data_IF_768703667168
#
_entry.id   IF_768703667168
#
_cell.length_a   1.000
_cell.length_b   1.000
_cell.length_c   1.000
_cell.angle_alpha   90.00
_cell.angle_beta   90.00
_cell.angle_gamma   90.00
#
_symmetry.space_group_name_H-M   'P 1'
#
loop_
_entity.id
_entity.type
_entity.pdbx_description
1 polymer ?
#
# COMPACT_ATOMS: atom_id res chain seq x y z
N UNK A 1 79.69 46.35 15.30
CA UNK A 1 79.68 44.98 16.07
C UNK A 1 77.86 44.99 15.56
N UNK A 2 77.76 43.78 14.56
CA UNK A 2 76.31 43.05 14.14
C UNK A 2 75.76 43.70 13.52
N UNK A 3 75.04 44.04 12.23
CA UNK A 3 74.04 43.71 11.64
C UNK A 3 73.10 42.98 11.67
N UNK A 4 71.49 42.93 12.00
CA UNK A 4 70.68 41.85 11.79
C UNK A 4 69.77 42.68 10.92
N UNK A 5 69.66 41.90 9.59
CA UNK A 5 68.42 42.26 9.19
C UNK A 5 66.83 41.67 8.90
N UNK A 6 66.25 42.18 8.97
CA UNK A 6 64.29 42.15 9.03
C UNK A 6 63.82 41.49 7.57
N UNK A 7 63.92 40.55 7.52
CA UNK A 7 63.69 39.88 6.33
C UNK A 7 61.95 40.37 6.36
N UNK A 8 61.66 41.26 5.17
CA UNK A 8 60.14 41.28 4.69
C UNK A 8 59.79 39.70 4.05
N UNK A 9 58.36 39.50 4.17
CA UNK A 9 57.75 38.37 3.92
C UNK A 9 56.51 38.45 3.01
N UNK A 10 56.39 38.26 1.61
CA UNK A 10 55.32 38.58 0.78
C UNK A 10 54.47 38.03 0.96
N UNK A 11 53.36 38.58 1.39
CA UNK A 11 52.13 38.60 1.70
C UNK A 11 51.37 38.01 -0.20
N UNK A 12 51.50 36.73 0.14
CA UNK A 12 50.78 35.94 -1.12
C UNK A 12 49.23 36.03 -0.77
N UNK A 13 48.17 36.76 -1.78
CA UNK A 13 46.90 36.87 -1.65
C UNK A 13 45.85 35.49 -2.82
N UNK A 14 45.77 34.19 -1.72
CA UNK A 14 45.47 33.53 -2.62
C UNK A 14 43.80 33.61 -2.74
N UNK A 15 43.93 33.89 -4.51
CA UNK A 15 42.64 33.97 -5.00
C UNK A 15 42.13 32.57 -5.06
N UNK A 16 41.08 32.31 -4.16
CA UNK A 16 40.60 31.51 -3.76
C UNK A 16 39.27 31.50 -5.43
N UNK A 17 39.63 30.63 -6.58
CA UNK A 17 38.24 30.47 -7.30
C UNK A 17 37.24 29.17 -6.53
N UNK A 18 36.50 29.40 -5.98
CA UNK A 18 35.37 28.09 -5.51
C UNK A 18 34.76 28.00 -6.98
N UNK A 19 35.10 26.42 -7.09
CA UNK A 19 34.73 26.05 -8.21
C UNK A 19 33.20 25.71 -7.58
N UNK A 20 31.64 25.48 -7.88
CA UNK A 20 30.51 25.12 -7.35
C UNK A 20 30.51 23.47 -7.14
N UNK A 21 30.48 23.12 -6.53
CA UNK A 21 30.47 21.58 -6.23
C UNK A 21 28.68 21.36 -6.56
N UNK A 22 28.81 20.99 -7.51
CA UNK A 22 27.15 20.67 -7.63
C UNK A 22 27.48 19.48 -7.01
N UNK A 23 26.37 19.10 -6.34
CA UNK A 23 26.58 17.46 -5.33
C UNK A 23 25.45 17.15 -6.88
N UNK A 24 26.07 15.78 -7.36
CA UNK A 24 25.49 14.93 -8.63
C UNK A 24 24.87 14.18 -7.33
N UNK A 25 23.23 14.45 -7.34
CA UNK A 25 22.46 13.02 -6.66
C UNK A 25 22.68 11.77 -7.28
N UNK A 26 22.88 11.23 -6.13
CA UNK A 26 23.12 9.73 -6.24
C UNK A 26 21.83 9.00 -6.86
N UNK A 27 21.95 8.45 -8.38
CA UNK A 27 20.44 7.64 -8.86
C UNK A 27 20.31 6.46 -8.46
N UNK A 28 19.34 6.58 -7.26
CA UNK A 28 19.04 5.03 -6.80
C UNK A 28 18.92 3.93 -7.53
N UNK A 29 19.45 3.38 -8.14
CA UNK A 29 19.24 2.04 -8.82
C UNK A 29 19.54 0.89 -8.03
N UNK A 30 18.24 0.65 -7.43
CA UNK A 30 18.24 -0.69 -6.83
C UNK A 30 18.53 -1.96 -7.36
N UNK A 31 19.55 -2.72 -6.72
CA UNK A 31 19.62 -3.97 -6.63
C UNK A 31 19.14 -4.85 -7.29
N UNK A 32 17.28 -4.63 -7.23
CA UNK A 32 16.59 -5.60 -7.59
C UNK A 32 15.30 -5.10 -8.61
N UNK A 33 16.45 -4.76 -9.77
CA UNK A 33 15.58 -4.44 -10.94
C UNK A 33 15.52 -2.94 -10.55
N UNK A 34 14.54 -2.42 -12.05
CA UNK A 34 14.00 -1.42 -12.15
C UNK A 34 12.61 -1.01 -10.94
N UNK A 35 12.51 0.22 -10.72
CA UNK A 35 11.33 0.14 -9.98
C UNK A 35 10.21 0.29 -10.28
N UNK A 36 9.48 0.16 -9.91
CA UNK A 36 7.35 -0.52 -9.98
C UNK A 36 7.76 1.03 -10.74
N UNK A 37 6.82 1.20 -12.31
CA UNK A 37 6.58 2.33 -12.86
C UNK A 37 5.60 3.13 -12.01
N UNK A 38 5.24 4.20 -11.43
CA UNK A 38 4.31 4.50 -11.00
C UNK A 38 2.93 5.00 -12.02
N UNK A 39 1.58 4.52 -11.25
CA UNK A 39 0.98 4.99 -11.71
C UNK A 39 0.72 6.13 -12.41
N UNK A 40 0.05 6.60 -14.38
CA UNK A 40 -0.19 7.59 -15.27
C UNK A 40 -1.07 8.69 -13.81
N UNK A 41 -0.91 9.55 -14.02
CA UNK A 41 -2.15 10.52 -13.66
C UNK A 41 -2.77 11.54 -14.12
N UNK A 42 -4.31 11.43 -14.39
CA UNK A 42 -4.85 12.16 -14.89
C UNK A 42 -5.95 13.25 -14.25
N UNK A 43 -5.57 13.53 -12.67
CA UNK A 43 -5.91 14.61 -12.03
C UNK A 43 -7.42 14.22 -11.69
N UNK A 44 -8.11 12.84 -12.49
CA UNK A 44 -9.10 12.74 -11.45
C UNK A 44 -9.52 12.47 -10.23
N UNK A 45 -9.65 12.71 -9.23
CA UNK A 45 -10.21 11.92 -7.68
C UNK A 45 -11.70 11.47 -7.41
N UNK A 46 -11.53 10.34 -7.00
CA UNK A 46 -12.76 9.97 -6.35
C UNK A 46 -12.43 9.54 -5.13
N UNK A 47 -13.36 10.16 -4.45
CA UNK A 47 -13.72 10.28 -2.77
C UNK A 47 -14.75 9.25 -2.43
N UNK A 48 -14.54 8.27 -1.53
CA UNK A 48 -15.63 7.18 -0.94
C UNK A 48 -15.74 7.70 0.24
N UNK A 49 -16.97 8.04 -0.02
CA UNK A 49 -17.29 8.45 1.58
C UNK A 49 -18.64 6.85 2.57
N UNK A 50 -18.15 6.67 3.45
CA UNK A 50 -18.72 5.69 4.03
C UNK A 50 -20.21 5.65 4.19
N UNK A 51 -21.32 4.61 4.06
CA UNK A 51 -22.31 4.84 4.01
C UNK A 51 -23.00 4.69 5.53
N UNK A 52 -22.19 4.02 6.59
CA UNK A 52 -22.15 4.04 8.11
C UNK A 52 -23.44 3.46 8.21
N UNK A 53 -23.49 3.26 9.64
CA UNK A 53 -24.76 1.70 10.29
C UNK A 53 -24.24 0.29 9.62
N UNK A 54 -23.35 -0.21 9.37
CA UNK A 54 -22.86 -1.30 8.86
C UNK A 54 -23.71 -1.50 7.34
N UNK A 55 -24.25 -0.61 6.93
CA UNK A 55 -24.66 -0.76 4.97
C UNK A 55 -23.42 -1.41 4.46
N UNK A 56 -23.41 -2.10 3.21
CA UNK A 56 -22.28 -2.49 2.53
C UNK A 56 -21.80 -1.17 1.69
N UNK A 57 -20.60 -1.10 1.77
CA UNK A 57 -20.14 -0.05 1.03
C UNK A 57 -19.50 -0.74 -0.11
N UNK A 58 -19.58 -1.58 -0.28
CA UNK A 58 -18.60 -2.60 -1.83
C UNK A 58 -19.07 -2.03 -3.25
N UNK A 59 -20.38 -1.75 -3.21
CA UNK A 59 -21.00 -1.07 -4.41
C UNK A 59 -20.21 -0.21 -4.96
N UNK A 60 -19.89 0.99 -3.94
CA UNK A 60 -19.88 2.54 -4.61
C UNK A 60 -18.22 2.40 -4.69
N UNK A 61 -17.65 1.56 -3.53
CA UNK A 61 -15.98 0.97 -3.30
C UNK A 61 -15.53 0.64 -5.28
N UNK A 62 -16.76 -0.38 -5.26
CA UNK A 62 -16.12 -0.81 -6.95
C UNK A 62 -16.58 0.56 -7.70
N UNK A 63 -17.48 1.28 -7.99
CA UNK A 63 -17.67 2.32 -8.76
C UNK A 63 -16.86 3.18 -8.68
N UNK A 64 -16.00 3.60 -7.73
CA UNK A 64 -15.40 4.77 -7.51
C UNK A 64 -13.84 3.99 -8.59
N UNK A 65 -13.47 2.87 -8.49
CA UNK A 65 -12.10 1.93 -8.96
C UNK A 65 -12.66 1.99 -10.06
N UNK A 66 -14.11 1.92 -10.80
CA UNK A 66 -14.31 2.09 -12.18
C UNK A 66 -14.22 3.18 -12.45
N UNK A 67 -14.89 4.27 -11.69
CA UNK A 67 -14.61 6.14 -11.94
C UNK A 67 -12.61 6.39 -12.73
N UNK A 68 -12.08 5.71 -11.18
CA UNK A 68 -10.74 6.51 -10.88
C UNK A 68 -9.87 5.62 -12.01
N UNK A 69 -10.47 4.66 -12.64
CA UNK A 69 -9.73 3.68 -13.19
C UNK A 69 -8.65 4.73 -14.36
N UNK A 70 -7.59 4.36 -15.34
CA UNK A 70 -6.72 5.10 -16.12
C UNK A 70 -6.11 6.24 -15.64
N UNK A 71 -5.87 6.70 -14.55
CA UNK A 71 -5.03 7.36 -13.86
C UNK A 71 -5.44 8.18 -13.00
N UNK A 72 -6.70 7.82 -12.14
CA UNK A 72 -7.40 8.16 -11.02
C UNK A 72 -6.91 8.15 -9.87
N UNK A 73 -7.09 8.96 -8.76
CA UNK A 73 -6.74 8.64 -7.61
C UNK A 73 -8.14 8.02 -6.91
N UNK A 74 -8.46 7.49 -5.97
CA UNK A 74 -9.19 6.88 -5.22
C UNK A 74 -9.14 7.04 -3.88
N UNK A 75 -9.47 7.93 -3.26
CA UNK A 75 -9.61 8.69 -1.49
C UNK A 75 -10.69 7.90 -0.78
N UNK A 76 -9.89 7.12 0.46
CA UNK A 76 -10.65 6.76 1.56
C UNK A 76 -10.39 7.44 2.81
N UNK A 77 -10.80 8.60 3.60
CA UNK A 77 -10.85 9.57 4.41
C UNK A 77 -10.56 9.24 6.04
N UNK A 78 -9.97 9.50 6.43
CA UNK A 78 -8.99 9.02 7.54
C UNK A 78 -10.46 8.25 8.56
N UNK A 79 -11.41 9.64 8.78
CA UNK A 79 -12.40 9.30 9.67
C UNK A 79 -13.49 8.28 9.32
N UNK A 80 -13.55 7.83 8.35
CA UNK A 80 -14.63 6.39 7.63
C UNK A 80 -14.39 4.90 7.86
N UNK A 81 -15.18 4.41 8.47
CA UNK A 81 -15.39 3.06 8.31
C UNK A 81 -16.22 2.46 7.76
N UNK A 82 -15.69 1.39 6.28
CA UNK A 82 -16.24 0.88 5.39
C UNK A 82 -16.74 -0.33 5.69
N UNK A 83 -18.06 -0.70 5.61
CA UNK A 83 -18.57 -2.13 6.10
C UNK A 83 -18.57 -2.68 4.77
N UNK A 84 -17.81 -3.39 4.49
CA UNK A 84 -17.64 -4.85 3.58
C UNK A 84 -18.51 -5.70 3.68
N UNK A 85 -19.12 -5.90 3.69
CA UNK A 85 -20.34 -6.76 3.14
C UNK A 85 -20.40 -7.86 2.02
N UNK A 86 -19.82 -7.85 0.98
CA UNK A 86 -20.05 -8.37 -0.27
C UNK A 86 -18.06 -8.75 -0.49
N UNK A 87 -18.01 -9.91 -1.77
CA UNK A 87 -16.59 -9.66 -2.55
C UNK A 87 -16.62 -8.90 -3.13
N UNK A 88 -15.43 -8.34 -3.22
CA UNK A 88 -15.11 -7.44 -4.59
C UNK A 88 -13.90 -8.00 -5.57
N UNK A 89 -13.87 -7.52 -6.25
CA UNK A 89 -12.84 -8.17 -7.11
C UNK A 89 -12.29 -7.05 -8.17
N UNK A 90 -12.49 -5.43 -8.06
CA UNK A 90 -11.76 -4.22 -8.58
C UNK A 90 -10.18 -4.95 -9.84
N UNK A 91 -10.58 -4.58 -11.17
CA UNK A 91 -9.43 -4.84 -11.99
C UNK A 91 -9.23 -3.21 -12.52
N UNK A 92 -8.12 -3.00 -12.49
CA UNK A 92 -7.41 -1.37 -12.04
C UNK A 92 -6.16 -1.29 -12.84
N UNK A 93 -6.44 -0.32 -13.50
CA UNK A 93 -5.07 0.25 -14.14
C UNK A 93 -4.28 1.71 -14.04
N UNK A 94 -3.17 1.78 -13.75
CA UNK A 94 -2.87 3.39 -13.44
C UNK A 94 -3.98 3.64 -12.29
N UNK A 95 -3.62 3.41 -11.21
CA UNK A 95 -4.46 3.81 -9.92
C UNK A 95 -3.85 3.86 -8.92
N UNK A 96 -4.01 5.51 -8.11
CA UNK A 96 -3.60 5.60 -6.95
C UNK A 96 -5.04 5.68 -5.96
N UNK A 97 -4.31 5.14 -4.67
CA UNK A 97 -5.17 4.73 -3.65
C UNK A 97 -4.51 4.98 -2.42
N UNK A 98 -5.12 6.10 -2.14
CA UNK A 98 -5.06 7.09 -0.84
C UNK A 98 -6.00 6.66 0.47
N UNK A 99 -5.54 5.34 1.02
CA UNK A 99 -6.23 4.41 1.90
C UNK A 99 -5.98 5.36 3.13
N UNK A 100 -6.99 5.77 4.28
CA UNK A 100 -6.49 6.39 5.15
C UNK A 100 -7.91 6.21 6.08
N UNK A 101 -8.58 5.63 5.66
CA UNK A 101 -10.02 5.23 6.71
C UNK A 101 -9.78 3.20 6.94
N UNK A 102 -10.62 2.90 7.75
CA UNK A 102 -10.85 1.15 7.88
C UNK A 102 -11.59 0.83 7.05
N UNK A 103 -11.47 -0.42 6.75
CA UNK A 103 -12.19 -1.49 6.37
C UNK A 103 -12.52 -2.34 6.67
N UNK A 104 -14.18 -2.59 7.10
CA UNK A 104 -14.47 -4.06 8.32
C UNK A 104 -15.12 -4.68 7.09
N UNK A 105 -14.49 -6.29 7.46
CA UNK A 105 -15.23 -6.86 6.92
C UNK A 105 -16.57 -7.41 7.47
N UNK A 106 -17.94 -7.82 7.01
CA UNK A 106 -19.04 -7.76 7.90
C UNK A 106 -18.46 -9.42 8.26
N UNK A 107 -19.46 -9.00 10.09
CA UNK A 107 -19.53 -10.75 10.59
C UNK A 107 -20.34 -12.06 10.26
N UNK A 108 -20.75 -12.16 9.05
CA UNK A 108 -21.54 -13.10 8.73
C UNK A 108 -20.39 -13.93 7.83
N UNK A 109 -19.93 -15.04 8.74
CA UNK A 109 -18.96 -15.93 8.25
C UNK A 109 -19.80 -17.02 7.67
N UNK A 110 -20.48 -17.20 7.59
CA UNK A 110 -21.51 -18.30 6.61
C UNK A 110 -21.32 -18.03 4.94
N UNK A 111 -21.92 -16.21 4.94
CA UNK A 111 -21.62 -15.60 3.71
C UNK A 111 -20.25 -15.71 2.84
N UNK A 112 -18.93 -15.26 4.05
CA UNK A 112 -17.74 -15.50 3.69
C UNK A 112 -16.96 -16.80 3.27
N UNK A 113 -17.60 -18.27 4.28
CA UNK A 113 -17.14 -19.16 3.32
C UNK A 113 -17.74 -19.88 2.25
N UNK A 114 -18.80 -19.42 1.64
CA UNK A 114 -19.79 -19.80 0.40
C UNK A 114 -19.28 -18.79 -0.69
N UNK A 115 -18.85 -17.67 0.02
CA UNK A 115 -18.75 -16.55 -1.16
C UNK A 115 -17.42 -15.73 -0.91
N UNK A 116 -16.19 -16.61 -1.23
CA UNK A 116 -14.86 -15.98 -1.38
C UNK A 116 -14.34 -16.06 -3.04
N UNK A 117 -13.27 -15.91 -3.15
CA UNK A 117 -12.37 -15.98 -4.63
C UNK A 117 -11.63 -17.05 -4.49
N UNK A 118 -11.86 -17.69 -4.52
CA UNK A 118 -10.20 -19.19 -4.88
C UNK A 118 -9.36 -18.93 -5.46
N UNK A 119 -8.05 -18.43 -4.62
CA UNK A 119 -6.93 -18.51 -4.99
C UNK A 119 -5.84 -19.63 -5.11
N UNK A 120 -5.77 -20.31 -6.16
CA UNK A 120 -5.02 -20.93 -6.73
C UNK A 120 -3.62 -21.44 -6.46
N UNK A 121 -2.94 -20.15 -5.26
CA UNK A 121 -1.87 -20.69 -4.48
C UNK A 121 -2.42 -21.35 -2.91
N UNK A 122 -2.23 -22.08 -2.79
CA UNK A 122 -2.16 -22.71 -1.48
C UNK A 122 -3.44 -23.33 -1.19
N UNK A 123 -4.45 -23.21 -2.45
CA UNK A 123 -5.77 -23.66 -1.64
C UNK A 123 -6.72 -22.75 -1.00
N UNK A 124 -6.67 -21.01 -1.36
CA UNK A 124 -6.92 -20.91 -0.07
C UNK A 124 -8.19 -19.41 -0.63
N UNK A 125 -8.96 -18.78 0.05
CA UNK A 125 -9.64 -18.02 -0.34
C UNK A 125 -9.61 -16.98 0.39
N UNK A 126 -10.50 -16.19 -0.65
CA UNK A 126 -10.00 -14.05 -0.41
C UNK A 126 -11.70 -13.48 -0.44
N UNK A 127 -11.96 -12.67 0.02
CA UNK A 127 -12.98 -11.97 0.39
C UNK A 127 -12.58 -10.37 -0.61
N UNK A 128 -11.52 -9.99 -0.65
CA UNK A 128 -11.05 -8.55 -1.55
C UNK A 128 -10.41 -9.11 -2.38
N UNK A 129 -10.25 -9.30 -3.89
CA UNK A 129 -9.20 -9.40 -4.63
C UNK A 129 -8.99 -8.28 -5.23
N UNK A 130 -7.35 -7.56 -5.56
CA UNK A 130 -7.35 -6.48 -6.67
C UNK A 130 -6.96 -7.44 -7.73
N UNK A 131 -6.87 -6.57 -8.83
CA UNK A 131 -6.27 -7.15 -10.22
C UNK A 131 -6.03 -6.24 -11.46
N UNK A 132 -4.99 -6.12 -11.90
CA UNK A 132 -4.90 -5.25 -13.41
C UNK A 132 -3.10 -4.84 -12.84
N UNK A 133 -2.82 -3.20 -13.01
CA UNK A 133 -1.29 -2.99 -13.31
C UNK A 133 -0.96 -1.88 -12.71
N UNK A 134 -0.10 -1.65 -12.21
CA UNK A 134 0.15 0.01 -12.10
C UNK A 134 -0.46 0.94 -10.93
N UNK A 135 0.24 0.35 -9.75
CA UNK A 135 -1.17 0.47 -8.30
C UNK A 135 -0.28 0.89 -7.53
N UNK A 136 -0.89 1.79 -6.87
CA UNK A 136 -0.54 2.86 -5.50
C UNK A 136 -1.15 2.72 -4.93
N UNK A 137 -0.91 2.07 -3.68
CA UNK A 137 -1.65 2.28 -2.20
C UNK A 137 -1.09 2.97 -1.22
N UNK A 138 -1.27 3.60 -0.53
CA UNK A 138 -0.83 4.77 0.39
C UNK A 138 -1.51 4.74 1.55
N UNK A 139 -1.11 4.01 2.60
CA UNK A 139 -2.04 3.64 3.89
C UNK A 139 -2.01 4.75 4.55
N UNK A 140 -0.88 5.35 4.67
CA UNK A 140 -0.79 7.07 5.65
C UNK A 140 -0.42 6.68 6.97
N UNK A 141 -0.36 5.62 7.57
CA UNK A 141 -0.68 5.21 9.03
C UNK A 141 -1.36 5.02 9.67
N UNK A 142 -2.31 5.07 8.52
CA UNK A 142 -4.10 4.83 9.75
C UNK A 142 -5.06 4.25 8.59
N UNK A 143 -5.01 3.99 7.57
CA UNK A 143 -5.35 3.29 6.31
C UNK A 143 -4.93 1.14 6.71
N UNK A 144 -6.36 0.92 7.10
CA UNK A 144 -6.03 -0.79 7.28
C UNK A 144 -7.12 -1.29 7.08
N UNK A 145 -7.13 -2.72 7.50
CA UNK A 145 -8.62 -3.59 7.13
C UNK A 145 -8.65 -4.35 8.86
N UNK A 146 -9.99 -4.10 9.35
CA UNK A 146 -10.21 -5.15 10.38
C UNK A 146 -11.41 -6.13 9.65
N UNK A 147 -10.55 -7.49 9.62
CA UNK A 147 -11.02 -8.58 9.20
C UNK A 147 -12.20 -9.49 10.24
N UNK A 148 -12.48 -8.73 11.22
CA UNK A 148 -13.43 -9.33 12.39
C UNK A 148 -13.06 -10.54 12.81
N UNK A 149 -11.52 -10.77 12.96
CA UNK A 149 -10.86 -11.96 13.89
C UNK A 149 -11.63 -12.64 15.00
N UNK A 150 -12.02 -11.49 16.10
CA UNK A 150 -12.88 -12.10 16.87
C UNK A 150 -14.15 -13.06 16.83
N UNK A 151 -14.81 -13.08 15.87
CA UNK A 151 -15.69 -13.46 14.96
C UNK A 151 -15.77 -14.96 14.73
N UNK A 152 -14.23 -14.55 14.16
CA UNK A 152 -14.08 -16.22 13.71
C UNK A 152 -13.31 -16.85 14.83
N UNK A 153 -12.67 -16.38 15.68
CA UNK A 153 -12.07 -17.18 16.67
C UNK A 153 -12.83 -17.61 17.73
N UNK A 154 -14.09 -16.57 17.97
CA UNK A 154 -15.26 -17.25 19.23
C UNK A 154 -15.70 -18.49 18.66
N UNK A 155 -15.61 -18.84 16.84
CA UNK A 155 -16.49 -19.97 16.00
C UNK A 155 -15.60 -21.07 16.29
N UNK A 156 -14.12 -20.56 15.83
CA UNK A 156 -13.30 -21.75 15.86
C UNK A 156 -12.53 -22.35 16.87
N UNK A 157 -13.21 -21.23 17.82
CA UNK A 157 -11.98 -21.97 19.55
C UNK A 157 -12.37 -23.64 19.64
N UNK A 158 -13.08 -24.06 19.64
CA UNK A 158 -13.28 -25.43 20.02
C UNK A 158 -13.11 -26.32 18.75
N UNK A 159 -13.51 -26.37 17.49
CA UNK A 159 -13.26 -27.21 15.83
C UNK A 159 -13.07 -25.87 15.07
N UNK A 160 -11.68 -26.05 14.54
CA UNK A 160 -11.53 -25.33 13.36
C UNK A 160 -11.84 -26.09 12.37
N UNK A 161 -12.65 -24.74 10.90
CA UNK A 161 -13.41 -25.29 10.25
C UNK A 161 -12.93 -24.65 8.91
N UNK A 162 -12.53 -25.46 8.06
CA UNK A 162 -11.64 -24.64 6.38
C UNK A 162 -12.68 -23.38 5.89
N UNK A 163 -12.30 -22.91 5.74
CA UNK A 163 -12.96 -21.80 4.25
C UNK A 163 -13.01 -20.34 5.27
N UNK A 164 -12.39 -20.06 6.52
CA UNK A 164 -11.62 -18.45 6.37
C UNK A 164 -11.06 -17.95 5.66
N UNK A 165 -11.89 -17.25 4.81
CA UNK A 165 -11.06 -16.65 4.02
C UNK A 165 -9.54 -15.40 3.93
N UNK A 166 -8.99 -15.32 3.43
CA UNK A 166 -7.74 -14.02 3.47
C UNK A 166 -8.73 -12.45 3.50
N UNK A 167 -8.64 -11.45 3.78
CA UNK A 167 -9.38 -10.44 3.93
C UNK A 167 -9.09 -9.85 2.63
N UNK A 168 -7.99 -10.21 2.37
CA UNK A 168 -7.14 -9.35 1.19
C UNK A 168 -6.34 -10.01 -0.08
N UNK A 169 -6.31 -9.83 -1.08
CA UNK A 169 -5.58 -10.60 -2.39
C UNK A 169 -4.63 -9.84 -3.25
N UNK A 170 -3.37 -9.67 -3.61
CA UNK A 170 -3.30 -9.12 -5.24
C UNK A 170 -3.49 -10.79 -6.23
N UNK A 171 -3.98 -10.20 -7.06
CA UNK A 171 -4.11 -11.67 -8.23
C UNK A 171 -3.88 -10.97 -9.61
N UNK A 172 -3.23 -11.75 -10.40
CA UNK A 172 -2.71 -11.16 -11.47
C UNK A 172 -2.29 -9.67 -12.07
N UNK A 173 -1.62 -9.15 -10.79
CA UNK A 173 -1.25 -7.70 -10.66
C UNK A 173 0.01 -7.39 -10.99
N UNK A 174 0.40 -6.45 -11.74
CA UNK A 174 1.94 -6.18 -12.53
C UNK A 174 2.24 -4.87 -11.79
N UNK A 175 3.48 -4.43 -11.44
CA UNK A 175 3.93 -2.87 -10.84
C UNK A 175 2.77 -2.40 -9.91
N UNK A 176 3.12 -3.25 -8.68
CA UNK A 176 2.13 -2.64 -7.35
C UNK A 176 3.07 -2.34 -6.44
N UNK A 177 2.82 -1.08 -5.80
CA UNK A 177 3.48 -0.11 -4.96
C UNK A 177 2.72 -0.16 -3.24
N UNK A 178 2.51 -0.38 -2.30
CA UNK A 178 2.22 -0.51 -1.31
C UNK A 178 3.12 0.12 -0.42
N UNK A 179 2.62 1.10 1.06
CA UNK A 179 3.15 1.72 1.62
C UNK A 179 2.59 2.47 2.98
N UNK A 180 3.17 2.33 3.87
CA UNK A 180 2.36 3.19 4.93
C UNK A 180 0.96 2.51 5.43
N UNK A 181 0.53 1.23 5.36
CA UNK A 181 -0.72 0.57 6.12
C UNK A 181 -0.22 0.73 7.41
N UNK A 182 -1.54 0.77 7.95
CA UNK A 182 -1.72 0.49 9.65
C UNK A 182 -1.01 -0.69 10.18
N UNK A 183 -0.09 -1.16 10.87
CA UNK A 183 0.22 -1.75 10.93
C UNK A 183 1.12 -2.94 10.50
N UNK A 184 2.07 -1.85 9.19
CA UNK A 184 3.31 -2.20 8.47
C UNK A 184 4.07 -0.92 8.52
N UNK A 185 5.60 -1.54 9.08
CA UNK A 185 6.96 -0.60 8.44
C UNK A 185 6.86 -0.18 7.24
N UNK A 186 7.26 0.32 6.52
CA UNK A 186 7.38 1.09 4.91
C UNK A 186 8.15 0.07 4.16
N UNK A 187 7.98 -0.67 3.77
CA UNK A 187 8.64 -1.78 2.82
C UNK A 187 8.30 -1.74 1.53
N UNK A 188 8.86 -1.53 0.59
CA UNK A 188 8.59 -1.66 -0.72
C UNK A 188 8.90 -3.29 -0.76
N UNK A 189 7.73 -4.29 -0.95
CA UNK A 189 7.72 -5.71 -0.49
C UNK A 189 7.18 -5.70 -2.31
N UNK A 190 8.02 -7.37 -2.40
CA UNK A 190 7.77 -8.06 -4.02
C UNK A 190 6.36 -8.66 -3.71
N UNK A 191 5.44 -8.66 -4.69
CA UNK A 191 4.40 -9.60 -4.47
C UNK A 191 4.54 -10.78 -3.91
N UNK A 192 5.53 -11.80 -4.01
CA UNK A 192 5.66 -12.93 -3.04
C UNK A 192 6.06 -12.41 -1.56
N UNK A 193 6.62 -11.51 -0.88
CA UNK A 193 6.64 -11.70 0.57
C UNK A 193 5.32 -10.73 1.47
N UNK A 194 4.82 -10.20 0.48
CA UNK A 194 3.38 -9.85 1.09
C UNK A 194 2.70 -10.61 1.21
N UNK A 195 2.25 -12.21 0.36
CA UNK A 195 1.30 -12.90 0.59
C UNK A 195 1.69 -13.58 1.49
N UNK A 196 3.29 -14.13 1.84
CA UNK A 196 3.56 -15.13 2.97
C UNK A 196 3.24 -14.21 4.58
N UNK A 197 3.11 -12.62 4.42
CA UNK A 197 3.13 -12.14 5.36
C UNK A 197 1.50 -11.95 5.99
N UNK A 198 0.56 -12.14 4.79
CA UNK A 198 -0.72 -12.25 5.41
C UNK A 198 -1.18 -13.20 5.64
N UNK A 199 -0.65 -14.61 5.40
CA UNK A 199 -0.60 -15.89 5.58
C UNK A 199 0.16 -16.15 6.65
N UNK A 200 1.18 -15.59 7.26
CA UNK A 200 1.57 -15.41 8.41
C UNK A 200 0.60 -14.76 9.85
N UNK A 201 0.19 -13.38 9.15
CA UNK A 201 -0.77 -12.78 10.27
C UNK A 201 -1.70 -13.41 10.81
N UNK A 202 -2.18 -14.51 9.79
CA UNK A 202 -3.39 -15.64 9.89
C UNK A 202 -3.73 -16.77 10.89
N UNK A 203 -2.04 -17.25 10.62
CA UNK A 203 -1.72 -18.56 11.30
C UNK A 203 -1.16 -18.31 12.71
N UNK A 204 -0.90 -17.41 13.53
CA UNK A 204 -0.78 -17.06 14.60
C UNK A 204 -2.18 -16.30 15.35
#
# INVERSE_FOLDING_TARGET
>A
MKSILIALLPTFAALTTAIPWTPKTPSKTSSWGPDPRSPSKNGKTCTVQALGGKKDDTPQILKAFADCNHGGTVVFPEDQNYWIATKLNPVIYDVTVDWKGTWTFSDDLTYWRNNSYPIFFQNHHAGFVISGERIHVNGYGTGGINGNGNAWYNVEQAVTQPGRPMPFVFNNTAEVFVEHCQGFPSLVLEYYEWHQYVVRQYLL
#
